data_IF_238354338050
#
_entry.id   IF_238354338050
#
_cell.length_a   1.000
_cell.length_b   1.000
_cell.length_c   1.000
_cell.angle_alpha   90.00
_cell.angle_beta   90.00
_cell.angle_gamma   90.00
#
_symmetry.space_group_name_H-M   'P 1'
#
loop_
_entity.id
_entity.type
_entity.pdbx_description
1 polymer ?
#
# COMPACT_ATOMS: atom_id res chain seq x y z
N UNK A 1 -12.72 -10.79 14.10
CA UNK A 1 -12.21 -12.19 13.52
C UNK A 1 -11.11 -12.78 14.06
N UNK A 2 -9.83 -11.55 14.44
CA UNK A 2 -8.55 -12.03 14.87
C UNK A 2 -8.66 -13.52 16.11
N UNK A 3 -9.91 -13.41 16.68
CA UNK A 3 -9.72 -14.28 17.97
C UNK A 3 -10.58 -15.94 17.45
N UNK A 4 -11.32 -15.32 16.56
CA UNK A 4 -11.89 -16.40 15.87
C UNK A 4 -11.42 -17.65 15.12
N UNK A 5 -10.23 -17.23 13.98
CA UNK A 5 -9.49 -17.90 12.92
C UNK A 5 -8.75 -18.76 13.63
N UNK A 6 -8.06 -18.60 15.15
CA UNK A 6 -7.36 -19.68 15.68
C UNK A 6 -7.81 -21.04 16.04
N UNK A 7 -9.32 -20.23 16.57
CA UNK A 7 -10.54 -21.45 16.98
C UNK A 7 -10.90 -22.51 15.72
N UNK A 8 -11.52 -21.75 14.25
CA UNK A 8 -11.73 -22.37 13.35
C UNK A 8 -10.77 -23.05 12.74
N UNK A 9 -9.70 -22.97 12.87
CA UNK A 9 -8.31 -23.63 12.28
C UNK A 9 -8.06 -25.22 13.44
N UNK A 10 -8.13 -24.52 14.69
CA UNK A 10 -8.20 -26.01 15.31
C UNK A 10 -9.03 -27.35 15.27
N UNK A 11 -10.42 -26.30 14.38
CA UNK A 11 -11.34 -27.10 14.35
C UNK A 11 -11.47 -27.83 12.69
N UNK A 12 -10.40 -27.59 12.29
CA UNK A 12 -10.48 -27.73 10.58
C UNK A 12 -12.07 -27.57 10.16
N UNK A 13 -12.22 -26.71 10.36
CA UNK A 13 -13.32 -25.54 9.84
C UNK A 13 -13.01 -24.60 8.49
N UNK A 14 -11.56 -24.58 8.85
CA UNK A 14 -11.02 -23.58 7.63
C UNK A 14 -9.82 -24.97 6.55
N UNK A 15 -10.72 -24.74 6.04
CA UNK A 15 -9.57 -25.80 4.95
C UNK A 15 -7.69 -25.25 4.43
N UNK A 16 -6.81 -26.12 4.62
CA UNK A 16 -5.64 -25.47 4.38
C UNK A 16 -5.68 -25.25 3.02
N UNK A 17 -5.35 -23.94 2.72
CA UNK A 17 -4.61 -23.31 1.06
C UNK A 17 -3.22 -24.23 0.71
N UNK A 18 -3.24 -24.23 -0.89
CA UNK A 18 -2.54 -24.61 -1.28
C UNK A 18 -0.79 -24.34 -0.97
N UNK A 19 0.24 -24.81 -0.28
CA UNK A 19 1.27 -24.56 0.51
C UNK A 19 2.69 -24.39 -0.99
N UNK A 20 2.69 -22.95 -0.90
CA UNK A 20 4.30 -22.75 -1.13
C UNK A 20 5.30 -23.62 -0.84
N UNK A 21 6.20 -24.04 -1.73
CA UNK A 21 7.27 -25.47 -1.50
C UNK A 21 8.20 -25.07 -1.60
N UNK A 22 8.81 -23.76 -2.51
CA UNK A 22 9.77 -22.97 -2.84
C UNK A 22 10.48 -22.38 -2.37
N UNK A 23 10.15 -22.31 -0.72
CA UNK A 23 11.23 -21.21 0.34
C UNK A 23 12.33 -21.97 0.38
N UNK A 24 13.17 -20.72 0.90
CA UNK A 24 14.64 -21.69 1.45
C UNK A 24 15.11 -22.51 2.26
N UNK A 25 15.45 -23.57 2.35
CA UNK A 25 15.68 -24.54 3.22
C UNK A 25 15.74 -24.16 4.67
N UNK A 26 15.94 -22.88 5.17
CA UNK A 26 16.43 -22.66 6.58
C UNK A 26 14.87 -22.20 6.93
N UNK A 27 13.97 -21.69 6.13
CA UNK A 27 12.66 -21.43 6.55
C UNK A 27 11.48 -22.61 6.83
N UNK A 28 11.60 -22.23 7.59
CA UNK A 28 10.38 -23.31 8.69
C UNK A 28 8.67 -22.97 8.45
N UNK A 29 8.61 -21.59 8.57
CA UNK A 29 7.64 -21.01 8.50
C UNK A 29 6.89 -21.26 7.13
N UNK A 30 5.63 -22.14 7.41
CA UNK A 30 4.84 -22.51 6.11
C UNK A 30 3.94 -21.00 5.70
N UNK A 31 3.98 -20.96 4.26
CA UNK A 31 3.21 -19.95 3.99
C UNK A 31 2.89 -20.75 2.51
N UNK A 32 1.32 -19.84 2.42
CA UNK A 32 0.58 -20.29 1.35
C UNK A 32 0.87 -19.77 -0.20
N UNK A 33 0.63 -20.44 -1.14
CA UNK A 33 0.63 -19.92 -2.64
C UNK A 33 -0.27 -18.19 -2.89
N UNK A 34 -1.18 -18.21 -2.17
CA UNK A 34 -1.98 -16.95 -2.06
C UNK A 34 -1.61 -15.57 -1.46
N UNK A 35 -0.42 -15.95 0.00
CA UNK A 35 0.16 -15.48 0.93
C UNK A 35 1.44 -15.47 -0.13
N UNK A 36 1.68 -15.22 -0.47
CA UNK A 36 3.10 -15.12 -1.68
C UNK A 36 2.46 -14.05 -2.52
N UNK A 37 1.14 -14.73 -3.22
CA UNK A 37 0.62 -13.80 -4.26
C UNK A 37 0.81 -12.36 -3.83
N UNK A 38 0.06 -12.52 -2.59
CA UNK A 38 -0.52 -10.78 -2.21
C UNK A 38 0.41 -10.38 -1.50
N UNK A 39 1.75 -11.07 -1.15
CA UNK A 39 2.69 -10.33 -0.84
C UNK A 39 3.57 -9.56 -1.42
N UNK A 40 3.84 -10.45 -2.85
CA UNK A 40 4.55 -10.08 -4.27
C UNK A 40 3.94 -8.96 -4.79
N UNK A 41 2.24 -9.10 -5.00
CA UNK A 41 1.34 -7.72 -5.59
C UNK A 41 1.52 -6.57 -4.82
N UNK A 42 1.55 -6.93 -3.74
CA UNK A 42 1.62 -5.34 -2.49
C UNK A 42 2.67 -5.26 -2.93
N UNK A 43 4.13 -5.25 -3.09
CA UNK A 43 5.32 -5.13 -3.48
C UNK A 43 5.10 -3.98 -4.82
N UNK A 44 4.90 -5.17 -6.12
CA UNK A 44 4.44 -4.61 -6.68
C UNK A 44 3.98 -3.15 -6.77
N UNK A 45 2.77 -3.18 -6.18
CA UNK A 45 1.75 -1.86 -6.11
C UNK A 45 2.46 -1.17 -5.36
N UNK A 46 3.20 -1.26 -4.15
CA UNK A 46 4.00 -0.12 -3.66
C UNK A 46 5.30 0.45 -4.52
N UNK A 47 5.88 -0.32 -5.65
CA UNK A 47 6.89 0.39 -6.61
C UNK A 47 6.16 1.31 -7.66
N UNK A 48 4.45 1.43 -7.62
CA UNK A 48 3.92 2.14 -8.91
C UNK A 48 4.11 3.60 -7.93
N UNK A 49 3.13 2.86 -6.46
CA UNK A 49 2.87 4.52 -5.77
C UNK A 49 3.88 5.29 -5.20
N UNK A 50 4.81 4.40 -5.47
CA UNK A 50 6.08 5.45 -4.96
C UNK A 50 6.76 6.12 -6.61
N UNK A 51 7.16 5.47 -7.20
CA UNK A 51 7.42 6.00 -8.66
C UNK A 51 6.13 7.24 -9.01
N UNK A 52 5.00 6.63 -8.95
CA UNK A 52 4.26 8.11 -9.43
C UNK A 52 4.30 9.01 -8.65
N UNK A 53 4.81 9.01 -7.19
CA UNK A 53 4.29 10.04 -5.78
C UNK A 53 5.96 10.78 -6.20
N UNK A 54 6.70 10.09 -6.88
CA UNK A 54 7.79 10.70 -7.29
C UNK A 54 7.79 11.69 -7.94
N UNK A 55 7.68 11.48 -8.99
CA UNK A 55 7.29 11.84 -10.61
C UNK A 55 6.20 13.26 -9.68
N UNK A 56 5.38 13.07 -9.71
CA UNK A 56 4.38 14.53 -9.03
C UNK A 56 5.19 15.25 -7.78
N UNK A 57 5.87 14.48 -6.94
CA UNK A 57 7.08 15.55 -6.14
C UNK A 57 7.74 16.45 -7.28
N UNK A 58 7.67 16.44 -8.39
CA UNK A 58 9.18 16.60 -9.29
C UNK A 58 8.33 18.02 -9.81
N UNK A 59 6.40 17.95 -9.88
CA UNK A 59 5.57 18.97 -10.38
C UNK A 59 4.79 20.02 -9.39
N UNK A 60 5.24 19.44 -8.16
CA UNK A 60 4.42 20.09 -7.15
C UNK A 60 5.14 21.92 -7.63
N UNK A 61 4.20 22.68 -6.83
CA UNK A 61 4.40 24.20 -6.51
C UNK A 61 4.32 24.35 -5.18
N UNK A 62 3.08 23.96 -5.25
CA UNK A 62 2.68 24.34 -3.19
C UNK A 62 3.87 23.92 -2.28
N UNK A 63 4.43 24.83 -1.35
CA UNK A 63 5.52 24.23 -0.83
C UNK A 63 4.98 23.05 0.68
N UNK A 64 3.97 23.28 0.87
CA UNK A 64 3.11 22.13 2.07
C UNK A 64 2.85 20.98 1.43
N UNK A 65 2.46 21.06 -0.01
CA UNK A 65 2.02 19.96 -0.34
C UNK A 65 3.34 19.18 -0.79
N UNK A 66 4.38 19.68 -1.03
CA UNK A 66 5.72 19.00 -1.46
C UNK A 66 6.27 18.26 -0.07
N UNK A 67 6.27 18.92 1.38
CA UNK A 67 6.61 17.98 2.35
C UNK A 67 5.71 17.23 2.57
N UNK A 68 4.26 17.28 2.40
CA UNK A 68 3.17 16.06 2.39
C UNK A 68 3.81 14.80 1.70
N UNK A 69 4.10 14.87 0.14
CA UNK A 69 4.81 14.24 -0.35
C UNK A 69 6.11 13.33 -0.11
N UNK A 70 6.60 14.33 0.43
CA UNK A 70 8.09 13.78 1.06
C UNK A 70 7.92 12.66 2.39
N UNK A 71 7.26 13.32 3.33
CA UNK A 71 6.23 12.54 4.44
C UNK A 71 6.42 11.11 3.44
N UNK A 72 5.05 10.60 2.51
CA UNK A 72 4.46 10.10 2.24
C UNK A 72 5.33 9.06 1.42
N UNK A 73 6.83 9.55 0.68
CA UNK A 73 7.54 8.35 -0.45
C UNK A 73 8.16 8.27 1.37
N UNK A 74 8.79 9.16 2.79
CA UNK A 74 9.52 8.06 3.49
C UNK A 74 8.76 6.80 3.91
N UNK A 75 7.24 6.91 3.73
CA UNK A 75 6.49 6.20 4.58
C UNK A 75 6.58 5.13 3.64
N UNK A 76 6.18 5.37 2.13
CA UNK A 76 6.57 4.26 0.77
C UNK A 76 7.30 3.30 1.18
N UNK A 77 8.92 4.13 1.15
CA UNK A 77 10.06 3.08 0.99
C UNK A 77 10.21 2.29 2.43
N UNK A 78 9.94 2.88 3.32
CA UNK A 78 9.46 1.97 4.62
C UNK A 78 8.43 0.53 4.50
N UNK A 79 7.73 0.95 3.94
CA UNK A 79 7.03 -0.71 3.56
C UNK A 79 7.48 -1.41 2.61
N UNK A 80 8.44 -0.69 1.35
CA UNK A 80 8.68 -1.42 0.49
C UNK A 80 9.87 -2.06 1.28
N UNK A 81 10.90 -1.38 1.98
CA UNK A 81 11.46 -2.53 2.18
C UNK A 81 11.42 -3.89 3.49
N UNK A 82 10.19 -3.05 3.75
CA UNK A 82 9.08 -4.09 4.98
C UNK A 82 9.27 -5.64 3.87
N UNK A 83 8.50 -5.14 3.04
CA UNK A 83 7.98 -6.63 1.91
C UNK A 83 9.12 -6.96 1.23
N UNK A 84 10.00 -6.43 0.74
CA UNK A 84 11.49 -6.67 0.23
C UNK A 84 11.73 -7.79 1.17
N UNK A 85 11.70 -7.62 2.55
CA UNK A 85 12.44 -8.41 3.36
C UNK A 85 11.57 -9.94 4.13
N UNK A 86 10.51 -9.53 3.85
CA UNK A 86 9.19 -10.70 3.85
C UNK A 86 9.58 -11.96 2.34
N UNK A 87 9.69 -11.13 1.26
CA UNK A 87 9.64 -11.68 -0.41
C UNK A 87 11.26 -12.50 -0.38
N UNK A 88 12.18 -11.68 0.44
CA UNK A 88 13.77 -12.42 0.54
C UNK A 88 13.45 -13.60 1.27
N UNK A 89 13.28 -13.11 2.75
CA UNK A 89 12.68 -14.18 3.90
C UNK A 89 12.43 -15.57 3.29
N UNK A 90 10.95 -15.25 2.49
CA UNK A 90 10.57 -16.85 1.74
C UNK A 90 11.28 -17.21 0.77
N UNK A 91 12.00 -16.51 0.34
CA UNK A 91 12.70 -17.15 -0.82
C UNK A 91 12.36 -16.88 -2.28
N UNK A 92 10.76 -15.62 -2.47
CA UNK A 92 9.60 -15.33 -3.40
C UNK A 92 10.78 -14.19 -4.07
N UNK A 93 10.69 -14.18 -5.91
CA UNK A 93 11.22 -13.40 -6.66
C UNK A 93 10.45 -12.28 -6.25
N UNK A 94 11.57 -11.40 -6.25
CA UNK A 94 11.26 -9.87 -6.19
C UNK A 94 10.73 -9.07 -7.71
N UNK A 95 9.51 -8.49 -7.40
CA UNK A 95 9.06 -7.59 -8.63
C UNK A 95 10.20 -6.68 -9.21
N UNK A 96 10.31 -6.71 -10.27
CA UNK A 96 10.64 -5.42 -11.05
C UNK A 96 11.02 -4.38 -10.12
N UNK A 97 11.89 -3.40 -9.64
CA UNK A 97 11.67 -2.03 -8.95
C UNK A 97 11.74 -0.83 -10.17
N UNK A 98 10.82 -0.18 -10.01
CA UNK A 98 10.96 1.05 -11.04
C UNK A 98 12.47 1.36 -10.85
N UNK A 99 12.88 2.13 -12.09
CA UNK A 99 14.06 3.07 -12.15
C UNK A 99 14.08 4.51 -11.37
N UNK A 100 14.72 5.51 -11.28
CA UNK A 100 14.88 6.49 -10.21
C UNK A 100 13.80 7.59 -11.22
N UNK A 101 13.59 7.80 -10.75
CA UNK A 101 12.45 9.12 -11.15
C UNK A 101 13.71 10.72 -11.66
N UNK A 102 14.57 10.71 -12.94
CA UNK A 102 15.63 11.94 -13.31
C UNK A 102 14.52 12.86 -13.61
N UNK A 103 13.19 13.02 -13.98
CA UNK A 103 12.79 14.11 -14.74
C UNK A 103 13.23 15.12 -13.62
N UNK A 104 13.57 16.75 -14.59
CA UNK A 104 13.46 18.08 -13.80
C UNK A 104 12.52 18.87 -15.11
N UNK A 105 11.20 19.38 -14.40
CA UNK A 105 10.54 20.08 -15.22
C UNK A 105 10.83 21.15 -15.50
N UNK A 106 10.92 22.15 -16.47
CA UNK A 106 11.05 23.00 -17.31
C UNK A 106 9.75 24.42 -16.44
N UNK A 107 8.80 23.37 -16.23
CA UNK A 107 7.88 24.30 -15.79
C UNK A 107 6.89 23.44 -15.05
N UNK A 108 6.96 23.37 -13.59
CA UNK A 108 6.41 22.64 -12.77
C UNK A 108 4.91 22.97 -12.74
N UNK A 109 4.34 23.92 -13.56
CA UNK A 109 2.96 24.49 -13.72
C UNK A 109 2.17 23.22 -14.43
N UNK A 110 3.25 22.92 -15.10
CA UNK A 110 2.65 21.74 -15.83
C UNK A 110 1.40 20.62 -15.69
N UNK A 111 1.40 20.54 -14.38
CA UNK A 111 0.54 20.20 -13.91
C UNK A 111 0.33 20.56 -12.03
N UNK A 112 -1.64 20.74 -11.92
CA UNK A 112 -2.04 21.94 -10.55
C UNK A 112 -2.41 20.45 -10.08
N UNK A 113 -1.50 21.41 -8.74
CA UNK A 113 -1.35 20.65 -7.33
C UNK A 113 -2.71 19.74 -7.08
N UNK A 114 -4.00 20.58 -7.11
CA UNK A 114 -4.83 20.00 -6.63
C UNK A 114 -5.28 18.70 -7.45
N UNK A 115 -4.98 18.50 -8.93
CA UNK A 115 -5.25 17.33 -9.91
C UNK A 115 -4.59 16.36 -9.26
N UNK A 116 -3.06 16.62 -8.92
CA UNK A 116 -2.44 15.90 -8.28
C UNK A 116 -2.49 15.03 -7.08
N UNK A 117 -2.93 15.94 -6.12
CA UNK A 117 -3.39 15.79 -5.07
C UNK A 117 -4.91 15.11 -4.85
N UNK A 118 -5.85 15.25 -6.00
CA UNK A 118 -7.24 14.49 -5.88
C UNK A 118 -6.47 12.78 -6.47
N UNK A 119 -6.00 13.14 -7.46
CA UNK A 119 -5.28 11.55 -8.13
C UNK A 119 -4.63 10.83 -6.83
N UNK A 120 -4.13 11.45 -6.50
CA UNK A 120 -2.65 10.22 -5.27
C UNK A 120 -4.01 9.63 -4.12
N UNK A 121 -5.18 10.96 -3.75
CA UNK A 121 -6.28 10.30 -2.75
C UNK A 121 -7.31 9.25 -3.39
N UNK A 122 -7.75 9.50 -4.65
CA UNK A 122 -8.45 8.46 -5.23
C UNK A 122 -7.68 7.09 -5.84
N UNK A 123 -6.17 7.27 -5.84
CA UNK A 123 -5.62 6.06 -5.73
C UNK A 123 -5.59 5.35 -4.62
N UNK A 124 -5.18 6.13 -3.47
CA UNK A 124 -5.21 5.50 -2.28
C UNK A 124 -6.52 4.54 -1.58
N UNK A 125 -7.72 5.46 -2.04
CA UNK A 125 -8.99 4.73 -1.71
C UNK A 125 -9.42 3.73 -2.54
N UNK A 126 -8.71 3.73 -3.94
CA UNK A 126 -8.64 2.71 -4.48
C UNK A 126 -8.29 1.35 -3.91
N UNK A 127 -6.83 1.46 -3.41
CA UNK A 127 -6.24 1.12 -2.62
C UNK A 127 -6.60 -0.01 -1.98
N UNK A 128 -7.41 0.89 -0.79
CA UNK A 128 -7.72 -0.15 0.22
C UNK A 128 -8.61 -1.18 0.53
N UNK A 129 -9.22 -1.78 -1.05
CA UNK A 129 -9.30 -2.95 -1.48
C UNK A 129 -8.57 -3.92 -1.64
N UNK A 130 -6.74 -3.47 -2.22
CA UNK A 130 -5.93 -4.43 -2.28
C UNK A 130 -5.66 -4.55 -0.79
N UNK A 131 -5.56 -3.46 0.29
CA UNK A 131 -5.41 -3.90 1.45
C UNK A 131 -6.15 -4.84 2.30
N UNK A 132 -7.34 -5.27 1.94
CA UNK A 132 -8.47 -5.56 2.85
C UNK A 132 -8.41 -7.01 2.36
N UNK A 133 -8.16 -7.41 0.86
CA UNK A 133 -8.20 -8.80 0.87
C UNK A 133 -7.26 -9.86 1.09
N UNK A 134 -6.20 -9.76 1.34
CA UNK A 134 -5.08 -10.69 1.61
C UNK A 134 -6.42 -11.05 3.95
N UNK A 135 -6.65 -10.10 4.05
CA UNK A 135 -6.82 -10.05 5.27
C UNK A 135 -8.08 -11.27 5.47
N UNK A 136 -9.21 -11.46 4.33
CA UNK A 136 -9.94 -12.83 4.16
C UNK A 136 -9.36 -13.65 3.44
N UNK A 137 -8.34 -13.95 2.90
CA UNK A 137 -6.96 -14.89 2.00
C UNK A 137 -6.44 -15.46 2.42
N UNK A 138 -5.64 -14.60 3.38
CA UNK A 138 -4.18 -15.71 4.35
C UNK A 138 -4.88 -16.05 5.53
N UNK A 139 -5.46 -16.87 5.04
CA UNK A 139 -5.59 -17.82 6.45
C UNK A 139 -4.69 -18.89 7.06
N UNK A 140 -3.13 -19.04 6.39
CA UNK A 140 -2.41 -19.86 7.23
C UNK A 140 -1.55 -19.04 7.81
N UNK A 141 -0.92 -18.03 7.47
CA UNK A 141 0.18 -17.67 8.39
C UNK A 141 -0.35 -16.12 8.78
N UNK A 142 -0.18 -15.99 10.31
CA UNK A 142 -0.83 -14.96 10.81
C UNK A 142 -0.08 -14.08 10.76
N UNK A 143 1.40 -14.43 10.77
CA UNK A 143 2.67 -13.05 10.93
C UNK A 143 2.17 -12.26 9.46
N UNK A 144 2.12 -13.27 8.62
CA UNK A 144 2.21 -12.22 6.83
C UNK A 144 0.64 -11.86 7.13
N UNK A 145 -0.42 -12.24 7.46
CA UNK A 145 -1.89 -11.59 7.80
C UNK A 145 -1.89 -9.92 8.68
N UNK A 146 -1.24 -10.40 9.63
CA UNK A 146 -0.69 -9.13 10.42
C UNK A 146 0.07 -8.15 9.70
N UNK A 147 1.13 -8.28 8.51
CA UNK A 147 1.53 -6.81 7.90
C UNK A 147 0.85 -6.83 6.78
N UNK A 148 -0.50 -7.03 5.91
CA UNK A 148 -1.48 -6.42 5.20
C UNK A 148 -2.21 -5.69 6.29
N UNK A 149 -2.81 -6.67 7.52
CA UNK A 149 -3.89 -5.55 8.78
C UNK A 149 -2.73 -4.40 8.70
N UNK A 150 -1.41 -4.56 9.34
CA UNK A 150 -0.90 -2.90 9.69
C UNK A 150 -0.62 -2.00 8.53
N UNK A 151 -0.70 -2.27 7.04
CA UNK A 151 -0.62 -1.61 6.38
C UNK A 151 -1.79 -0.80 5.66
N UNK A 152 -3.15 -1.93 5.98
CA UNK A 152 -4.50 -1.26 5.85
C UNK A 152 -4.99 0.07 6.69
N UNK A 153 -4.29 0.08 8.09
CA UNK A 153 -4.62 0.49 9.18
C UNK A 153 -3.73 2.08 8.87
N UNK A 154 -2.52 1.79 8.51
CA UNK A 154 -1.64 2.76 8.49
C UNK A 154 -1.73 3.57 7.02
N UNK A 155 -2.96 3.14 5.91
CA UNK A 155 -3.24 3.60 4.62
C UNK A 155 -4.72 4.41 5.13
N UNK A 156 -4.99 4.05 6.34
CA UNK A 156 -6.25 4.82 6.47
C UNK A 156 -6.02 5.82 7.52
N UNK A 157 -4.66 6.00 7.83
CA UNK A 157 -3.98 7.06 8.61
C UNK A 157 -3.79 8.36 7.75
N UNK A 158 -3.26 7.72 6.70
CA UNK A 158 -2.80 8.88 5.72
C UNK A 158 -3.98 9.61 5.14
N UNK A 159 -5.29 8.32 4.57
CA UNK A 159 -6.22 8.73 3.98
C UNK A 159 -6.69 10.01 4.67
N UNK A 160 -7.38 9.96 6.37
CA UNK A 160 -7.94 10.52 6.86
C UNK A 160 -6.94 12.18 7.11
N UNK A 161 -5.07 11.87 7.32
CA UNK A 161 -4.70 13.00 7.35
C UNK A 161 -5.23 13.86 6.10
N UNK A 162 -4.71 13.35 4.80
CA UNK A 162 -4.96 14.11 3.49
C UNK A 162 -6.52 14.52 3.36
N UNK A 163 -7.40 13.81 3.73
CA UNK A 163 -8.71 14.55 3.95
C UNK A 163 -8.55 15.83 4.08
N UNK A 164 -8.04 16.05 5.82
CA UNK A 164 -7.72 17.35 6.37
C UNK A 164 -7.05 18.08 5.68
N UNK A 165 -5.94 17.60 4.93
CA UNK A 165 -5.27 18.85 4.76
C UNK A 165 -5.90 19.25 3.27
N UNK A 166 -6.43 18.33 2.48
CA UNK A 166 -7.50 18.92 1.19
C UNK A 166 -8.47 19.80 1.68
N UNK A 167 -9.28 19.45 2.62
CA UNK A 167 -10.06 20.38 3.32
C UNK A 167 -9.51 22.01 3.04
N UNK A 168 -8.70 21.91 4.23
CA UNK A 168 -7.86 23.23 4.24
C UNK A 168 -7.58 23.82 3.12
N UNK A 169 -6.87 22.89 2.11
CA UNK A 169 -6.26 23.21 0.79
C UNK A 169 -7.64 23.96 -0.02
N UNK A 170 -8.77 23.62 0.34
CA UNK A 170 -10.02 23.70 -0.73
C UNK A 170 -10.03 22.86 -1.69
N UNK A 171 -8.77 21.96 -2.20
CA UNK A 171 -8.78 20.97 -3.17
C UNK A 171 -9.89 19.87 -3.76
N UNK A 172 -10.79 19.56 -2.73
CA UNK A 172 -11.65 18.79 -3.01
C UNK A 172 -12.92 19.74 -4.13
N UNK A 173 -13.21 18.88 -4.94
CA UNK A 173 -14.70 19.28 -5.84
C UNK A 173 -16.01 19.79 -4.71
N UNK A 174 -16.49 20.73 -4.84
CA UNK A 174 -17.67 21.50 -4.32
C UNK A 174 -18.71 20.12 -4.28
N UNK A 175 -19.11 19.29 -3.23
CA UNK A 175 -20.18 18.36 -3.14
C UNK A 175 -21.61 19.08 -3.63
N UNK A 176 -23.06 18.50 -3.87
CA UNK A 176 -23.92 19.11 -3.45
C UNK A 176 -24.57 19.17 -1.93
N UNK A 177 -25.02 20.49 -1.59
CA UNK A 177 -25.45 20.44 -0.48
C UNK A 177 -26.94 20.13 -0.51
N UNK A 178 -27.98 19.88 0.64
CA UNK A 178 -29.17 19.58 1.14
C UNK A 178 -29.55 21.24 0.99
N UNK A 179 -30.27 21.67 0.31
CA UNK A 179 -31.23 22.82 0.21
C UNK A 179 -32.24 22.78 1.17
N UNK A 180 -32.03 23.54 2.50
CA UNK A 180 -33.40 23.95 3.39
C UNK A 180 -34.12 24.27 3.36
#
# INVERSE_FOLDING_TARGET
>A
MDKIVPYLKARGWIETPPIYTKTIPNVTEKISTIEVFNLWDHLAFRYDNINTTEIFQRFIYDGDFKLVLAKGIKKLRKQINMLEKELQYFGIPIPNAPGEVTITPDNTEMLNDDHMFRTLIDGMQGALIIHIQPLKECSLNDRVRGIFKKLLLEELDVIDDLYKYGKIKGWFHSVPTYSS
#
